data_IF_691074385966
#
_entry.id   IF_691074385966
#
_cell.length_a   1.000
_cell.length_b   1.000
_cell.length_c   1.000
_cell.angle_alpha   90.00
_cell.angle_beta   90.00
_cell.angle_gamma   90.00
#
_symmetry.space_group_name_H-M   'P 1'
#
loop_
_entity.id
_entity.type
_entity.pdbx_description
1 polymer ?
#
# COMPACT_ATOMS: atom_id res chain seq x y z
N UNK A 1 -1.87 -19.36 -18.21
CA UNK A 1 -2.72 -19.46 -17.23
C UNK A 1 -3.92 -17.84 -17.79
N UNK A 2 -5.00 -18.12 -17.36
CA UNK A 2 -6.55 -16.80 -17.96
C UNK A 2 -6.11 -15.61 -17.04
N UNK A 3 -5.55 -14.50 -17.17
CA UNK A 3 -5.29 -13.39 -16.20
C UNK A 3 -6.95 -12.42 -16.12
N UNK A 4 -8.33 -13.28 -17.18
CA UNK A 4 -9.28 -12.53 -16.75
C UNK A 4 -10.49 -13.20 -15.60
N UNK A 5 -9.86 -14.43 -15.71
CA UNK A 5 -10.28 -15.32 -14.16
C UNK A 5 -9.73 -14.51 -12.80
N UNK A 6 -8.64 -14.46 -12.81
CA UNK A 6 -7.66 -13.71 -11.74
C UNK A 6 -8.23 -12.30 -11.47
N UNK A 7 -8.27 -11.77 -12.72
CA UNK A 7 -9.06 -10.51 -12.53
C UNK A 7 -10.45 -10.00 -11.79
N UNK A 8 -11.16 -11.21 -12.43
CA UNK A 8 -12.70 -11.25 -11.20
C UNK A 8 -12.54 -11.70 -9.94
N UNK A 9 -11.47 -12.42 -9.82
CA UNK A 9 -11.02 -13.19 -8.52
C UNK A 9 -10.63 -11.84 -7.42
N UNK A 10 -9.86 -11.01 -7.91
CA UNK A 10 -9.03 -9.86 -7.52
C UNK A 10 -10.44 -9.01 -7.08
N UNK A 11 -11.33 -8.66 -8.10
CA UNK A 11 -12.30 -7.71 -8.00
C UNK A 11 -13.21 -7.87 -7.01
N UNK A 12 -13.80 -9.74 -6.48
CA UNK A 12 -14.36 -9.47 -5.79
C UNK A 12 -13.95 -9.13 -4.41
N UNK A 13 -12.87 -10.08 -4.58
CA UNK A 13 -12.00 -9.87 -2.91
C UNK A 13 -11.61 -8.94 -2.68
N UNK A 14 -11.40 -7.24 -3.39
CA UNK A 14 -11.51 -6.17 -3.23
C UNK A 14 -12.78 -5.29 -3.01
N UNK A 15 -13.65 -5.77 -3.76
CA UNK A 15 -14.88 -5.50 -2.50
C UNK A 15 -15.52 -5.91 -1.27
N UNK A 16 -14.78 -7.18 -1.53
CA UNK A 16 -15.32 -7.66 -0.32
C UNK A 16 -14.34 -7.10 1.16
N UNK A 17 -13.18 -7.13 0.96
CA UNK A 17 -12.45 -6.38 1.82
C UNK A 17 -12.41 -4.94 1.64
N UNK A 18 -12.67 -3.92 0.57
CA UNK A 18 -13.04 -2.77 1.20
C UNK A 18 -14.46 -2.32 2.15
N UNK A 19 -14.81 -3.23 2.59
CA UNK A 19 -16.66 -3.16 3.34
C UNK A 19 -16.21 -3.48 4.36
N UNK A 20 -15.77 -5.02 4.76
CA UNK A 20 -15.77 -5.58 6.05
C UNK A 20 -14.46 -5.32 6.41
N UNK A 21 -13.33 -4.95 6.57
CA UNK A 21 -12.26 -4.48 7.55
C UNK A 21 -11.67 -5.52 8.27
N UNK A 22 -12.16 -7.31 7.59
CA UNK A 22 -12.31 -8.12 8.96
C UNK A 22 -10.45 -8.69 8.21
N UNK A 23 -9.70 -8.96 9.06
CA UNK A 23 -8.16 -10.22 8.50
C UNK A 23 -8.43 -11.02 7.92
N UNK A 24 -9.56 -11.53 7.64
CA UNK A 24 -9.77 -12.95 6.55
C UNK A 24 -10.00 -12.17 5.04
N UNK A 25 -10.81 -11.27 5.33
CA UNK A 25 -10.80 -10.69 3.68
C UNK A 25 -9.58 -10.20 3.11
N UNK A 26 -9.03 -9.58 3.96
CA UNK A 26 -7.40 -8.89 3.58
C UNK A 26 -6.54 -10.10 3.83
N UNK A 27 -6.87 -10.84 4.18
CA UNK A 27 -5.98 -12.19 3.97
C UNK A 27 -6.29 -12.40 2.56
N UNK A 28 -7.26 -12.82 1.94
CA UNK A 28 -7.92 -12.97 0.55
C UNK A 28 -7.55 -12.02 -0.43
N UNK A 29 -7.05 -11.40 -0.07
CA UNK A 29 -7.18 -9.79 -1.11
C UNK A 29 -5.37 -10.38 -1.16
N UNK A 30 -5.02 -10.43 -0.42
CA UNK A 30 -3.12 -10.63 0.11
C UNK A 30 -2.90 -11.78 -1.23
N UNK A 31 -3.45 -13.00 -1.20
CA UNK A 31 -3.42 -13.89 -1.87
C UNK A 31 -3.49 -13.97 -3.38
N UNK A 32 -5.09 -12.99 -3.63
CA UNK A 32 -5.56 -12.59 -4.99
C UNK A 32 -4.00 -11.75 -5.39
N UNK A 33 -3.53 -10.78 -4.92
CA UNK A 33 -2.88 -9.84 -5.53
C UNK A 33 -1.16 -10.52 -5.71
N UNK A 34 -1.47 -11.62 -4.96
CA UNK A 34 0.42 -12.61 -5.16
C UNK A 34 0.13 -13.05 -6.43
N UNK A 35 -0.94 -13.54 -6.96
CA UNK A 35 -1.17 -14.19 -8.48
C UNK A 35 -0.67 -13.06 -9.76
N UNK A 36 -1.12 -11.65 -9.15
CA UNK A 36 -0.62 -10.68 -10.39
C UNK A 36 0.79 -10.35 -9.48
N UNK A 37 1.12 -10.23 -8.78
CA UNK A 37 2.64 -10.31 -8.88
C UNK A 37 3.78 -11.40 -9.51
N UNK A 38 3.11 -12.82 -9.51
CA UNK A 38 3.78 -13.70 -10.43
C UNK A 38 3.36 -13.68 -11.53
N UNK A 39 2.39 -13.15 -12.07
CA UNK A 39 2.24 -12.66 -13.39
C UNK A 39 2.81 -11.66 -13.86
N UNK A 40 3.90 -10.87 -13.06
CA UNK A 40 4.19 -9.47 -13.53
C UNK A 40 5.60 -9.81 -15.01
N UNK A 41 6.27 -10.72 -14.86
CA UNK A 41 7.19 -11.43 -16.02
C UNK A 41 6.40 -12.15 -17.44
N UNK A 42 5.37 -12.97 -16.89
CA UNK A 42 4.39 -13.92 -17.91
C UNK A 42 3.73 -12.66 -18.58
N UNK A 43 2.84 -11.84 -18.09
CA UNK A 43 1.56 -11.19 -18.43
C UNK A 43 2.06 -10.10 -19.73
N UNK A 44 3.50 -9.69 -20.01
CA UNK A 44 3.36 -8.73 -21.11
C UNK A 44 4.05 -9.40 -22.16
N UNK A 45 4.31 -10.28 -21.57
CA UNK A 45 4.34 -11.49 -23.05
C UNK A 45 3.15 -12.12 -23.55
N UNK A 46 2.26 -11.90 -23.12
CA UNK A 46 0.80 -12.66 -23.84
C UNK A 46 -0.26 -11.28 -23.82
N UNK A 47 0.55 -10.22 -23.38
CA UNK A 47 -0.11 -8.85 -23.33
C UNK A 47 0.62 -7.35 -23.17
N UNK A 48 1.18 -7.70 -24.75
CA UNK A 48 2.26 -6.40 -24.62
C UNK A 48 1.86 -5.09 -24.09
N UNK A 49 0.56 -4.76 -23.80
CA UNK A 49 0.02 -3.31 -23.59
C UNK A 49 0.37 -3.76 -21.92
N UNK A 50 0.64 -4.21 -20.82
CA UNK A 50 1.19 -4.09 -19.72
C UNK A 50 2.79 -3.78 -19.64
N UNK A 51 3.46 -3.75 -21.00
CA UNK A 51 5.18 -3.62 -20.66
C UNK A 51 4.79 -1.55 -21.82
N UNK A 52 4.08 -1.82 -22.51
CA UNK A 52 4.15 -0.46 -23.38
C UNK A 52 3.48 0.85 -22.97
N UNK A 53 2.08 0.12 -22.03
CA UNK A 53 1.54 1.22 -21.19
C UNK A 53 1.46 1.53 -20.38
N UNK A 54 2.12 3.27 -20.23
CA UNK A 54 2.44 3.96 -18.70
C UNK A 54 0.76 4.70 -18.20
N UNK A 55 0.00 3.56 -17.84
CA UNK A 55 -1.10 3.40 -17.47
C UNK A 55 -1.33 3.66 -15.67
N UNK A 56 -0.66 3.11 -15.04
CA UNK A 56 -0.24 3.46 -13.59
C UNK A 56 0.38 4.30 -13.04
N UNK A 57 0.22 4.93 -11.93
CA UNK A 57 0.94 5.57 -10.92
C UNK A 57 1.71 5.39 -9.89
N UNK A 58 2.50 6.32 -9.79
CA UNK A 58 3.92 6.21 -8.63
C UNK A 58 3.69 7.11 -8.05
N UNK A 59 4.10 7.93 -7.05
CA UNK A 59 4.37 9.10 -6.21
C UNK A 59 5.11 8.74 -5.19
N UNK A 60 6.16 9.83 -4.96
CA UNK A 60 6.93 9.87 -4.02
C UNK A 60 6.63 10.99 -3.31
N UNK A 61 7.56 11.19 -1.68
CA UNK A 61 7.22 12.31 -0.64
C UNK A 61 8.39 13.44 -1.79
N UNK A 62 7.68 15.03 -1.67
CA UNK A 62 9.01 15.92 -2.19
C UNK A 62 9.84 15.81 -1.54
N UNK A 63 11.09 16.05 -2.41
CA UNK A 63 12.35 15.80 -2.16
C UNK A 63 13.13 16.78 -0.60
N UNK A 64 12.21 17.87 -0.51
CA UNK A 64 12.55 18.88 0.78
C UNK A 64 11.94 18.18 1.99
N UNK A 65 10.98 17.57 1.63
CA UNK A 65 10.26 16.53 2.71
C UNK A 65 10.96 15.39 3.45
N UNK A 66 11.76 14.62 2.21
CA UNK A 66 12.78 14.26 2.50
C UNK A 66 13.80 14.06 3.07
N UNK A 67 14.32 15.18 2.93
CA UNK A 67 15.59 15.77 3.43
C UNK A 67 15.25 16.66 4.92
N UNK A 68 14.26 17.00 5.46
CA UNK A 68 13.90 17.66 6.40
C UNK A 68 13.94 15.68 7.50
N UNK A 69 13.14 14.74 7.12
CA UNK A 69 12.79 14.08 7.75
C UNK A 69 14.42 12.98 7.82
N UNK A 70 15.60 13.42 7.27
CA UNK A 70 16.90 12.89 7.33
C UNK A 70 17.13 12.76 8.53
N UNK A 71 17.37 11.40 9.18
CA UNK A 71 17.91 11.03 10.87
C UNK A 71 17.12 10.96 11.67
N UNK A 72 16.24 10.95 11.25
CA UNK A 72 14.41 10.73 12.05
C UNK A 72 13.56 9.31 11.81
N UNK A 73 13.01 8.71 12.79
CA UNK A 73 12.11 7.78 12.48
C UNK A 73 10.98 8.69 11.55
N UNK A 74 10.53 7.90 10.49
CA UNK A 74 9.75 8.11 9.72
C UNK A 74 9.27 7.15 8.84
N UNK A 75 7.80 7.19 8.30
CA UNK A 75 7.04 6.26 7.58
C UNK A 75 6.47 7.09 6.43
N UNK A 76 6.55 6.73 5.12
CA UNK A 76 5.81 7.39 3.76
C UNK A 76 5.31 6.54 3.23
N UNK A 77 4.02 6.60 2.75
CA UNK A 77 3.17 5.72 1.85
C UNK A 77 2.22 6.38 0.80
N UNK A 78 2.62 7.12 -0.32
CA UNK A 78 2.02 7.75 -1.35
C UNK A 78 1.40 6.95 -2.20
N UNK A 79 -0.39 7.38 -2.34
CA UNK A 79 -0.81 6.65 -2.89
C UNK A 79 -1.86 7.33 -4.22
N UNK A 80 -1.42 7.60 -5.35
CA UNK A 80 -1.40 8.86 -6.20
C UNK A 80 -3.09 8.03 -6.48
N UNK A 81 -4.20 9.54 -7.01
CA UNK A 81 -5.32 8.54 -7.54
C UNK A 81 -5.97 8.36 -5.68
N UNK A 82 -5.52 8.32 -5.19
CA UNK A 82 -6.35 7.84 -4.04
C UNK A 82 -6.70 6.51 -4.04
N UNK A 83 -6.96 5.80 -2.26
CA UNK A 83 -7.32 4.57 -2.17
C UNK A 83 -9.09 4.76 -1.64
N UNK A 84 -9.90 4.49 -1.95
CA UNK A 84 -11.45 4.51 -1.54
C UNK A 84 -11.77 3.19 -0.01
N UNK A 85 -12.04 4.11 0.48
CA UNK A 85 -12.69 3.38 2.04
C UNK A 85 -13.56 3.59 2.61
N UNK A 86 -14.39 3.39 3.24
CA UNK A 86 -15.57 3.18 4.17
C UNK A 86 -15.07 3.62 5.95
N UNK A 87 -14.06 3.75 5.68
CA UNK A 87 -13.43 4.21 7.56
C UNK A 87 -14.27 4.13 8.56
N UNK A 88 -14.10 2.54 9.00
CA UNK A 88 -14.88 2.78 10.30
C UNK A 88 -14.55 3.85 10.91
N UNK A 89 -15.75 4.04 12.24
CA UNK A 89 -15.61 4.71 13.13
C UNK A 89 -14.31 5.02 13.96
N UNK A 90 -13.20 5.96 14.19
CA UNK A 90 -12.19 6.28 14.65
C UNK A 90 -10.97 7.25 13.97
N UNK A 91 -10.17 7.12 14.18
CA UNK A 91 -8.91 8.26 14.02
C UNK A 91 -8.82 7.79 12.67
N UNK A 92 -8.45 8.83 11.43
CA UNK A 92 -8.50 8.64 10.13
C UNK A 92 -6.68 7.95 9.67
N UNK A 93 -5.63 8.61 10.73
CA UNK A 93 -4.48 7.96 10.62
C UNK A 93 -3.66 8.10 12.37
N UNK A 94 -2.81 6.76 12.81
CA UNK A 94 -2.18 6.62 13.75
C UNK A 94 -0.68 5.86 13.62
N UNK A 95 -0.14 5.95 14.89
CA UNK A 95 0.97 4.71 14.41
C UNK A 95 1.59 5.00 16.27
N UNK A 96 2.44 3.91 16.32
CA UNK A 96 3.08 4.02 17.68
C UNK A 96 3.87 4.83 17.91
N UNK A 97 3.68 5.31 19.07
CA UNK A 97 4.92 6.64 19.76
C UNK A 97 3.95 7.65 19.87
N UNK A 98 2.80 7.40 18.90
CA UNK A 98 1.64 8.78 19.04
C UNK A 98 0.53 9.12 20.63
N UNK A 99 1.05 8.29 21.04
CA UNK A 99 0.35 8.63 22.50
C UNK A 99 1.40 9.20 23.65
N UNK A 100 2.99 8.84 23.52
CA UNK A 100 3.84 8.53 24.72
C UNK A 100 4.35 10.39 24.80
N UNK A 101 3.37 11.12 24.38
CA UNK A 101 4.07 12.47 24.46
C UNK A 101 5.26 13.28 23.78
N UNK A 102 5.68 12.57 22.53
CA UNK A 102 6.67 12.24 21.45
C UNK A 102 6.04 13.35 20.68
N UNK A 103 7.41 14.49 20.01
CA UNK A 103 6.85 15.34 19.30
C UNK A 103 6.89 14.64 17.48
N UNK A 104 5.98 15.01 16.72
CA UNK A 104 5.83 14.89 15.72
C UNK A 104 5.41 15.35 14.48
N UNK A 105 4.83 14.49 13.55
CA UNK A 105 4.58 15.13 11.82
C UNK A 105 3.81 14.51 11.46
N UNK A 106 1.67 14.19 11.10
CA UNK A 106 1.74 13.56 10.59
C UNK A 106 1.12 14.12 9.30
N UNK A 107 0.90 14.23 8.18
CA UNK A 107 0.31 13.96 6.90
C UNK A 107 -0.49 13.62 6.25
N UNK A 108 -1.54 13.30 5.95
CA UNK A 108 -2.69 13.07 5.45
C UNK A 108 -3.58 13.81 4.85
N UNK A 109 -3.58 13.43 3.38
CA UNK A 109 -4.41 14.05 2.10
C UNK A 109 -5.58 13.23 2.21
N UNK A 110 -6.75 13.98 2.91
CA UNK A 110 -8.45 13.83 2.53
C UNK A 110 -9.42 13.94 1.32
N UNK A 111 -10.19 12.73 0.54
CA UNK A 111 -11.23 13.59 -0.21
C UNK A 111 -12.13 12.73 0.39
N UNK A 112 -13.44 14.03 0.78
CA UNK A 112 -14.49 13.31 1.39
C UNK A 112 -15.56 13.00 0.71
N UNK A 113 -16.30 11.41 -0.07
CA UNK A 113 -17.67 11.55 -1.00
C UNK A 113 -18.71 11.21 -0.12
N UNK A 114 -19.64 11.24 -0.26
CA UNK A 114 -21.09 11.27 0.55
C UNK A 114 -20.80 10.04 1.28
N UNK A 115 -20.58 8.60 0.66
CA UNK A 115 -20.57 7.42 2.07
C UNK A 115 -19.43 7.14 1.88
N UNK A 116 -17.61 7.66 1.46
CA UNK A 116 -16.92 7.23 1.73
C UNK A 116 -15.38 8.11 1.45
N UNK A 117 -14.67 7.53 1.96
CA UNK A 117 -13.20 8.75 1.96
C UNK A 117 -12.11 8.23 1.27
N UNK A 118 -11.18 9.07 0.30
CA UNK A 118 -10.48 8.96 -0.22
C UNK A 118 -9.25 9.58 0.05
N UNK A 119 -8.12 8.58 0.59
CA UNK A 119 -7.19 8.55 1.26
C UNK A 119 -5.98 8.47 0.04
N UNK A 120 -4.99 9.61 0.29
CA UNK A 120 -4.12 10.01 -1.35
C UNK A 120 -2.72 9.69 -0.73
N UNK A 121 -2.51 10.12 0.70
CA UNK A 121 -0.90 9.97 1.28
C UNK A 121 -1.21 9.55 3.05
N UNK A 122 -0.13 8.76 3.38
CA UNK A 122 0.33 8.38 4.53
C UNK A 122 1.88 8.94 5.08
N UNK A 123 2.10 10.10 6.08
CA UNK A 123 3.56 10.25 6.43
C UNK A 123 3.23 10.75 7.74
N UNK A 124 4.11 9.90 8.49
CA UNK A 124 4.43 10.28 10.50
C UNK A 124 5.99 10.26 10.02
N UNK A 125 6.22 11.65 10.61
CA UNK A 125 7.91 11.82 11.42
C UNK A 125 7.86 12.21 12.50
N UNK A 126 8.85 11.38 13.31
CA UNK A 126 9.20 11.37 14.72
C UNK A 126 9.93 12.97 15.00
N UNK A 127 9.39 13.98 14.47
CA UNK A 127 9.84 15.61 14.45
C UNK A 127 8.72 16.23 14.12
N UNK A 128 8.69 17.32 14.67
CA UNK A 128 7.65 18.95 14.76
C UNK A 128 8.43 19.05 13.47
N UNK A 129 7.49 19.32 12.20
CA UNK A 129 7.71 20.27 10.94
C UNK A 129 7.01 21.76 11.18
N UNK A 130 7.52 22.65 11.00
CA UNK A 130 6.87 23.81 10.85
C UNK A 130 6.48 24.18 9.33
N UNK A 131 5.66 25.54 9.17
CA UNK A 131 5.41 25.53 7.78
C UNK A 131 6.84 26.44 6.88
N UNK A 132 7.06 26.25 5.59
CA UNK A 132 6.17 25.38 4.65
C UNK A 132 6.33 24.42 4.61
N UNK A 133 7.04 23.43 5.56
CA UNK A 133 6.79 21.89 5.34
C UNK A 133 6.11 21.11 5.06
N UNK A 134 4.91 21.32 6.24
CA UNK A 134 3.74 21.02 6.60
C UNK A 134 2.93 20.65 5.24
N UNK A 135 2.99 21.95 4.55
CA UNK A 135 1.97 22.07 3.18
C UNK A 135 2.50 20.72 2.24
N UNK A 136 4.06 20.73 2.45
CA UNK A 136 4.53 20.14 1.50
C UNK A 136 4.46 18.59 1.54
N UNK A 137 3.86 18.21 2.48
CA UNK A 137 3.43 16.63 2.96
C UNK A 137 2.38 16.11 2.09
N UNK A 138 1.50 17.42 1.84
CA UNK A 138 0.54 16.60 0.81
C UNK A 138 0.55 16.84 -0.97
N UNK A 139 1.79 17.33 -0.91
CA UNK A 139 2.72 17.86 -2.35
C UNK A 139 3.40 16.17 -2.83
N UNK A 140 2.37 16.05 -4.24
CA UNK A 140 2.84 14.66 -4.47
C UNK A 140 3.52 14.71 -5.61
N UNK A 141 5.17 13.56 -6.12
CA UNK A 141 5.50 13.81 -7.43
C UNK A 141 4.88 12.63 -7.86
N UNK A 142 3.69 13.21 -8.63
CA UNK A 142 3.54 11.50 -9.19
C UNK A 142 3.93 11.24 -10.78
N UNK A 143 3.76 9.80 -11.33
CA UNK A 143 4.58 9.76 -12.38
C UNK A 143 3.63 8.40 -13.14
N UNK A 144 3.75 8.59 -13.85
CA UNK A 144 2.95 7.47 -14.97
C UNK A 144 4.35 6.22 -15.18
N UNK A 145 3.51 5.11 -15.10
CA UNK A 145 4.72 3.86 -15.56
C UNK A 145 3.48 2.66 -15.64
N UNK A 146 4.47 1.87 -16.55
CA UNK A 146 4.01 -0.11 -17.13
C UNK A 146 3.93 -0.22 -15.63
N UNK A 147 2.94 -1.56 -15.71
CA UNK A 147 2.84 -2.66 -14.91
C UNK A 147 3.70 -2.81 -13.96
N UNK A 148 5.12 -3.18 -14.92
CA UNK A 148 6.29 -3.78 -14.28
C UNK A 148 6.96 -2.63 -13.58
N UNK A 149 6.89 -1.87 -14.31
CA UNK A 149 7.76 -0.78 -12.88
C UNK A 149 6.54 -0.07 -12.14
N UNK A 150 5.59 -0.68 -12.32
CA UNK A 150 4.78 0.08 -10.82
C UNK A 150 4.80 -1.01 -9.81
N UNK A 151 5.09 -2.37 -10.24
CA UNK A 151 4.95 -3.41 -8.64
C UNK A 151 6.45 -3.20 -8.33
N UNK A 152 7.55 -2.65 -9.14
CA UNK A 152 8.41 -2.53 -8.68
C UNK A 152 8.65 -1.37 -8.12
N UNK A 153 7.92 -0.75 -8.26
CA UNK A 153 8.17 0.94 -7.61
C UNK A 153 7.93 1.11 -6.00
N UNK A 154 8.51 1.80 -5.34
CA UNK A 154 8.44 2.08 -4.00
C UNK A 154 6.41 2.19 -3.58
N UNK A 155 6.25 1.35 -2.58
CA UNK A 155 4.88 1.59 -2.43
C UNK A 155 4.99 2.15 -0.63
N UNK A 156 5.92 1.59 0.08
CA UNK A 156 6.86 2.57 1.42
C UNK A 156 8.43 3.00 1.25
N UNK A 157 8.20 3.78 1.98
CA UNK A 157 9.55 4.39 2.68
C UNK A 157 9.29 4.30 3.82
N UNK A 158 10.49 3.65 4.78
CA UNK A 158 10.43 3.54 6.46
C UNK A 158 11.66 3.69 6.72
N UNK A 159 11.99 5.12 7.34
CA UNK A 159 13.50 5.25 8.66
C UNK A 159 13.20 4.45 9.79
N UNK A 160 13.36 3.33 10.37
CA UNK A 160 13.02 2.85 11.31
C UNK A 160 14.12 2.58 12.64
N UNK A 161 13.73 2.65 13.60
CA UNK A 161 14.82 2.47 14.65
C UNK A 161 15.04 0.94 14.45
N UNK A 162 16.14 0.42 14.25
CA UNK A 162 16.83 -0.91 14.90
C UNK A 162 17.17 -1.52 16.14
N UNK A 163 17.14 -2.77 16.35
CA UNK A 163 17.40 -3.25 17.73
C UNK A 163 18.75 -3.08 18.36
N UNK A 164 19.69 -2.47 17.28
CA UNK A 164 20.88 -2.20 17.47
C UNK A 164 20.81 -0.19 18.20
N UNK A 165 19.56 0.04 18.12
CA UNK A 165 19.50 2.13 18.35
C UNK A 165 19.47 2.10 17.19
N UNK A 166 19.86 1.76 16.11
CA UNK A 166 20.42 2.45 14.68
C UNK A 166 19.20 3.06 13.90
N UNK A 167 19.20 4.11 12.72
CA UNK A 167 18.05 4.27 12.31
C UNK A 167 18.58 3.25 11.02
N UNK A 168 17.75 3.17 10.01
CA UNK A 168 17.53 1.98 9.34
C UNK A 168 16.70 2.19 8.25
N UNK A 169 16.96 3.08 7.07
CA UNK A 169 16.32 3.22 5.63
C UNK A 169 15.61 2.00 5.12
N UNK A 170 14.57 1.70 5.40
CA UNK A 170 14.19 0.47 4.74
C UNK A 170 12.80 0.93 3.26
N UNK A 171 12.87 0.81 2.09
CA UNK A 171 12.31 1.04 0.57
C UNK A 171 11.76 -0.46 0.59
N UNK A 172 10.35 -0.73 0.28
CA UNK A 172 9.40 -1.45 0.13
C UNK A 172 8.92 -1.45 -1.26
N UNK A 173 9.18 -1.86 -2.30
CA UNK A 173 8.13 -1.89 -3.37
C UNK A 173 6.52 -2.29 -3.14
N UNK A 174 5.56 -2.60 -4.18
CA UNK A 174 4.33 -2.70 -4.54
C UNK A 174 4.40 -4.52 -4.04
N UNK A 175 5.24 -4.98 -4.78
CA UNK A 175 5.37 -6.59 -5.03
C UNK A 175 6.07 -6.98 -3.74
N UNK A 176 6.75 -6.35 -3.26
CA UNK A 176 7.45 -6.70 -1.54
C UNK A 176 6.27 -6.53 -0.49
N UNK A 177 5.68 -5.77 -0.89
CA UNK A 177 4.27 -5.19 0.29
C UNK A 177 3.29 -6.56 -0.16
N UNK A 178 3.23 -6.94 -0.75
CA UNK A 178 2.15 -7.98 -1.58
C UNK A 178 2.53 -9.26 -1.35
N UNK A 179 4.49 -9.75 -1.22
CA UNK A 179 4.64 -11.39 -1.12
C UNK A 179 4.50 -11.26 0.43
N UNK A 180 5.17 -10.04 1.20
CA UNK A 180 5.49 -10.57 3.12
C UNK A 180 4.40 -10.03 3.33
N UNK A 181 3.32 -9.52 3.20
CA UNK A 181 1.69 -9.51 4.25
C UNK A 181 1.63 -10.75 3.79
N UNK A 182 1.34 -11.61 2.58
CA UNK A 182 0.65 -13.03 2.65
C UNK A 182 1.66 -13.75 3.38
N UNK A 183 3.28 -13.67 3.37
CA UNK A 183 3.88 -15.01 4.01
C UNK A 183 3.52 -14.49 5.37
N UNK A 184 3.41 -13.17 6.10
CA UNK A 184 3.51 -13.19 7.58
C UNK A 184 2.55 -13.01 8.06
N UNK A 185 1.27 -13.13 7.40
CA UNK A 185 -0.05 -13.52 7.65
C UNK A 185 -0.66 -14.85 7.52
N UNK A 186 0.20 -15.37 6.89
CA UNK A 186 -0.72 -16.43 6.72
C UNK A 186 -0.56 -18.15 7.61
N UNK A 187 0.42 -17.47 8.24
CA UNK A 187 1.20 -18.48 9.30
C UNK A 187 1.31 -19.95 8.83
N UNK A 188 2.31 -19.85 7.92
CA UNK A 188 3.00 -20.82 7.08
C UNK A 188 3.05 -22.45 7.53
N UNK A 189 3.35 -22.51 8.41
CA UNK A 189 3.05 -23.22 10.24
C UNK A 189 2.58 -23.13 11.04
N UNK A 190 1.00 -23.99 10.96
CA UNK A 190 0.86 -23.43 12.44
C UNK A 190 1.72 -23.74 13.24
N UNK A 191 2.06 -22.65 14.02
CA UNK A 191 3.50 -22.86 14.69
C UNK A 191 2.93 -22.46 16.17
N UNK A 192 3.98 -23.44 16.72
CA UNK A 192 3.55 -24.27 18.10
C UNK A 192 4.17 -22.19 18.59
N UNK A 193 3.50 -21.66 19.34
CA UNK A 193 4.00 -20.30 20.01
C UNK A 193 5.33 -20.80 20.51
N UNK A 194 5.56 -21.28 21.28
CA UNK A 194 7.38 -21.51 21.60
C UNK A 194 8.42 -21.34 20.20
N UNK A 195 8.07 -21.89 18.98
CA UNK A 195 8.89 -21.63 18.02
C UNK A 195 9.24 -20.05 17.44
N UNK A 196 10.35 -19.54 18.27
CA UNK A 196 10.99 -18.14 17.57
C UNK A 196 11.33 -18.54 16.30
N UNK A 197 11.03 -18.39 14.93
CA UNK A 197 11.19 -18.54 13.31
C UNK A 197 12.15 -17.30 13.57
N UNK A 198 12.99 -17.16 13.22
CA UNK A 198 13.94 -15.85 12.55
C UNK A 198 13.17 -15.18 11.03
N UNK A 199 12.40 -14.22 11.81
CA UNK A 199 11.77 -13.64 10.79
C UNK A 199 13.14 -12.87 9.70
N UNK A 200 12.85 -13.16 8.39
CA UNK A 200 13.53 -11.82 8.07
C UNK A 200 13.08 -10.47 7.68
N UNK A 201 14.35 -9.51 7.38
CA UNK A 201 14.61 -7.92 7.61
C UNK A 201 12.74 -7.61 7.20
N UNK A 202 12.78 -7.77 5.86
CA UNK A 202 11.60 -7.55 5.27
C UNK A 202 10.04 -7.94 6.03
N UNK A 203 10.05 -9.12 7.07
CA UNK A 203 9.08 -9.65 6.90
C UNK A 203 8.88 -8.95 8.60
N UNK A 204 10.09 -8.49 9.39
CA UNK A 204 10.11 -7.73 10.72
C UNK A 204 9.76 -6.58 10.00
N UNK A 205 10.21 -5.52 9.27
CA UNK A 205 9.75 -4.11 8.78
C UNK A 205 8.07 -4.46 8.29
N UNK A 206 7.63 -5.38 7.78
CA UNK A 206 6.38 -5.68 7.11
C UNK A 206 5.20 -5.61 8.90
N UNK A 207 5.51 -6.42 9.84
CA UNK A 207 5.14 -6.31 11.27
C UNK A 207 5.19 -5.04 11.88
N UNK A 208 6.54 -4.45 11.80
CA UNK A 208 6.47 -2.94 12.38
C UNK A 208 5.46 -2.05 11.70
N UNK A 209 4.95 -2.23 10.30
CA UNK A 209 4.30 -1.33 9.79
C UNK A 209 2.91 -1.52 10.01
N UNK A 210 2.85 -2.77 9.96
CA UNK A 210 1.22 -3.26 10.82
C UNK A 210 0.75 -2.59 12.45
N UNK A 211 1.73 -1.38 12.80
CA UNK A 211 1.42 -0.84 13.74
C UNK A 211 0.84 0.39 13.23
N UNK A 212 0.94 0.78 12.04
CA UNK A 212 0.71 1.73 11.41
C UNK A 212 -0.70 1.66 10.82
N UNK A 213 -1.93 2.56 11.24
CA UNK A 213 -3.13 2.65 10.87
C UNK A 213 -3.45 4.00 9.72
N UNK A 214 -4.37 3.70 8.99
CA UNK A 214 -4.43 4.73 8.08
C UNK A 214 -6.35 4.30 7.55
N UNK A 215 -6.80 4.43 7.97
CA UNK A 215 -8.41 4.83 7.53
C UNK A 215 -9.28 3.23 8.25
N UNK A 216 -8.40 3.39 9.12
CA UNK A 216 -8.75 2.05 10.13
C UNK A 216 -8.22 0.53 9.81
N UNK A 217 -7.16 0.54 8.97
CA UNK A 217 -6.55 -0.49 8.15
C UNK A 217 -5.16 -0.28 9.14
N UNK A 218 -4.33 -1.59 9.27
CA UNK A 218 -2.75 -1.45 9.04
C UNK A 218 -2.75 -0.95 7.87
N UNK A 219 -0.99 -0.36 7.82
CA UNK A 219 -0.94 0.48 6.54
C UNK A 219 -0.39 -0.54 5.57
N UNK A 220 0.69 -1.55 5.71
CA UNK A 220 0.32 -2.73 4.81
C UNK A 220 -1.15 -3.32 4.15
N UNK A 221 -1.98 -3.39 4.49
CA UNK A 221 -3.01 -3.69 4.18
C UNK A 221 -3.71 -2.69 3.40
N UNK A 222 -4.11 -1.36 3.47
CA UNK A 222 -4.07 -0.35 3.26
C UNK A 222 -3.49 -0.39 1.80
N UNK A 223 -2.07 -0.71 1.66
CA UNK A 223 -1.68 -0.16 0.56
C UNK A 223 -2.17 -1.44 -0.42
N UNK A 224 -2.30 -2.67 0.07
CA UNK A 224 -3.50 -3.88 -0.81
C UNK A 224 -4.05 -3.79 -1.39
N UNK A 225 -5.13 -2.54 -0.88
CA UNK A 225 -6.18 -2.07 -1.02
C UNK A 225 -6.19 -1.07 -2.41
N UNK A 226 -5.09 -0.58 -2.18
CA UNK A 226 -4.65 0.20 -3.42
C UNK A 226 -4.27 -0.57 -4.39
N UNK A 227 -3.56 -1.40 -4.56
CA UNK A 227 -2.61 -2.07 -5.33
C UNK A 227 -3.85 -2.81 -6.11
N UNK A 228 -4.86 -3.35 -5.59
CA UNK A 228 -5.49 -4.23 -5.92
C UNK A 228 -7.07 -3.10 -6.83
N UNK A 229 -7.33 -2.05 -5.94
CA UNK A 229 -8.13 -0.68 -6.84
C UNK A 229 -7.30 -0.38 -8.28
N UNK A 230 -5.89 -0.31 -8.52
CA UNK A 230 -5.26 -0.10 -9.58
C UNK A 230 -5.58 -0.98 -10.63
N UNK A 231 -5.62 -2.32 -9.78
CA UNK A 231 -5.60 -3.04 -11.15
C UNK A 231 -6.89 -3.83 -11.62
N UNK A 232 -7.85 -3.47 -10.66
CA UNK A 232 -9.27 -3.72 -10.99
C UNK A 232 -9.54 -2.25 -12.07
N UNK A 233 -9.17 -1.02 -11.96
CA UNK A 233 -9.44 0.19 -12.70
C UNK A 233 -8.76 -0.20 -14.17
N UNK A 234 -7.34 -0.33 -14.20
CA UNK A 234 -6.99 -0.21 -15.22
C UNK A 234 -6.49 -1.61 -16.19
N UNK A 235 -6.37 -2.72 -15.41
CA UNK A 235 -6.25 -4.00 -16.28
C UNK A 235 -7.26 -4.42 -17.23
N UNK A 236 -8.06 -4.12 -17.31
CA UNK A 236 -9.67 -4.62 -18.26
C UNK A 236 -9.08 -3.81 -19.22
N UNK A 237 -8.93 -2.38 -19.19
CA UNK A 237 -8.20 -1.76 -20.53
C UNK A 237 -7.33 -2.43 -21.40
N UNK A 238 -6.22 -3.11 -20.60
CA UNK A 238 -4.98 -3.55 -20.75
C UNK A 238 -5.14 -4.91 -21.49
N UNK A 239 -6.40 -5.32 -20.66
CA UNK A 239 -6.18 -7.06 -21.30
C UNK A 239 -7.35 -6.72 -23.20
N UNK A 240 -7.89 -5.71 -23.12
CA UNK A 240 -9.31 -5.19 -24.12
C UNK A 240 -10.54 -5.99 -23.94
N UNK A 241 -10.73 -5.66 -22.41
CA UNK A 241 -11.72 -6.15 -22.15
C UNK A 241 -13.02 -4.54 -21.94
N UNK A 242 -13.47 -4.40 -23.36
CA UNK A 242 -13.62 -3.34 -23.48
C UNK A 242 -15.61 -3.26 -22.61
N UNK A 243 -16.08 -2.45 -21.80
CA UNK A 243 -17.38 -2.12 -21.38
C UNK A 243 -18.58 -2.20 -21.87
N UNK A 244 -18.53 -3.72 -22.23
CA UNK A 244 -19.78 -4.21 -22.72
C UNK A 244 -21.08 -4.77 -22.05
N UNK A 245 -20.43 -4.26 -20.75
CA UNK A 245 -21.38 -4.40 -18.90
C UNK A 245 -22.03 -3.49 -18.10
N UNK A 246 -21.20 -2.13 -18.55
CA UNK A 246 -21.82 -0.98 -17.74
C UNK A 246 -22.96 -0.10 -18.05
N UNK A 247 -23.83 -0.50 -19.20
CA UNK A 247 -25.34 -0.22 -19.76
C UNK A 247 -25.66 -1.58 -19.72
N UNK A 248 -26.76 -1.60 -19.01
CA UNK A 248 -28.05 -2.57 -19.18
C UNK A 248 -27.75 -2.78 -17.29
N UNK A 249 -28.40 -2.83 -16.87
CA UNK A 249 -29.76 -2.19 -16.95
C UNK A 249 -29.94 -1.70 -15.27
#
# INVERSE_FOLDING_TARGET
MNPVIHLERLRRHFEAARRSYDIVTLLDLSHSLRIWADLKDSLPKSYPKFHSTSAFKTGIPARKVLKAARGHESVFSYMPGGTVTYASNGSLASGPGTEDGRSFTIGVSVRTQTDSVELKNFSIIFTSFEQPLIKALGAEQVKRCNFMRWMGAEAVRANLMSDDGNLKLITLSREKVIRRVANTMDGSHPSDPSEEIPLGEFDAAIRRLMEFQVGGLPLPYFILLKCAQDIVEIAPKLLDLNAESAGET
#
